data_IF_104156023245
#
_entry.id   IF_104156023245
#
_cell.length_a   1.000
_cell.length_b   1.000
_cell.length_c   1.000
_cell.angle_alpha   90.00
_cell.angle_beta   90.00
_cell.angle_gamma   90.00
#
_symmetry.space_group_name_H-M   'P 1'
#
loop_
_entity.id
_entity.type
_entity.pdbx_description
1 polymer ?
#
# COMPACT_ATOMS: atom_id res chain seq x y z
N UNK A 1 38.01 2.30 16.41
CA UNK A 1 37.10 1.23 15.62
C UNK A 1 36.30 0.92 16.41
N UNK A 2 34.79 0.66 15.30
CA UNK A 2 33.59 -0.12 15.88
C UNK A 2 32.33 0.36 16.46
N UNK A 3 32.35 2.05 15.54
CA UNK A 3 30.78 2.88 15.79
C UNK A 3 30.61 3.36 14.39
N UNK A 4 31.63 2.96 13.42
CA UNK A 4 30.83 3.89 12.37
C UNK A 4 29.55 2.77 11.26
N UNK A 5 30.58 1.53 11.86
CA UNK A 5 29.80 0.32 10.36
C UNK A 5 28.43 -0.01 11.07
N UNK A 6 27.89 -0.14 12.05
CA UNK A 6 26.67 0.15 12.61
C UNK A 6 25.33 0.93 12.03
N UNK A 7 25.70 2.04 12.01
CA UNK A 7 25.26 3.38 11.01
C UNK A 7 25.11 2.98 9.72
N UNK A 8 26.12 2.39 8.89
CA UNK A 8 25.62 2.17 7.37
C UNK A 8 25.13 0.93 7.04
N UNK A 9 25.21 0.02 8.26
CA UNK A 9 24.38 -1.55 7.69
C UNK A 9 23.04 -0.76 7.84
N UNK A 10 22.36 0.05 9.08
CA UNK A 10 21.06 0.26 9.31
C UNK A 10 20.76 1.14 7.95
N UNK A 11 20.93 1.90 7.61
CA UNK A 11 20.99 2.83 6.05
C UNK A 11 20.51 2.00 5.07
N UNK A 12 21.20 0.34 4.99
CA UNK A 12 20.91 0.05 3.64
C UNK A 12 19.63 -0.75 4.06
N UNK A 13 19.26 -0.97 5.43
CA UNK A 13 18.23 -1.67 5.54
C UNK A 13 16.85 -0.97 5.44
N UNK A 14 17.03 0.52 5.33
CA UNK A 14 15.97 1.20 4.70
C UNK A 14 16.00 1.43 3.45
N UNK A 15 16.46 0.55 2.64
CA UNK A 15 16.14 0.42 1.08
C UNK A 15 14.85 0.37 0.86
N UNK A 16 14.91 1.64 0.33
CA UNK A 16 13.44 2.19 -0.47
C UNK A 16 12.82 0.88 -1.10
N UNK A 17 12.23 0.77 -0.44
CA UNK A 17 10.88 -0.98 -1.12
C UNK A 17 10.07 0.30 -2.10
N UNK A 18 11.02 0.48 -3.35
CA UNK A 18 10.08 1.17 -4.60
C UNK A 18 9.06 -0.28 -5.32
N UNK A 19 7.96 0.11 -5.15
CA UNK A 19 6.80 -0.91 -5.90
C UNK A 19 7.46 -0.69 -7.27
N UNK A 20 8.35 -1.64 -7.92
CA UNK A 20 9.27 -1.43 -9.32
C UNK A 20 8.57 -2.83 -9.68
N UNK A 21 7.65 -2.63 -10.69
CA UNK A 21 7.52 -3.98 -11.55
C UNK A 21 5.92 -4.50 -12.02
N UNK A 22 5.44 -5.28 -12.31
CA UNK A 22 4.26 -6.22 -12.50
C UNK A 22 3.60 -6.77 -10.88
N UNK A 23 2.70 -6.14 -10.64
CA UNK A 23 2.29 -6.91 -9.29
C UNK A 23 1.24 -7.84 -9.56
N UNK A 24 1.00 -9.39 -9.51
CA UNK A 24 0.29 -10.37 -9.68
C UNK A 24 -1.23 -10.11 -8.52
N UNK A 25 -1.96 -9.45 -9.47
CA UNK A 25 -3.05 -9.35 -8.88
C UNK A 25 -4.38 -10.57 -8.82
N UNK A 26 -5.04 -10.96 -7.62
CA UNK A 26 -6.29 -11.83 -8.44
C UNK A 26 -7.43 -10.53 -9.21
N UNK A 27 -8.12 -10.99 -10.27
CA UNK A 27 -8.79 -10.71 -11.22
C UNK A 27 -10.15 -9.96 -10.76
N UNK A 28 -10.80 -11.35 -9.42
CA UNK A 28 -11.76 -11.17 -8.98
C UNK A 28 -12.11 -10.16 -7.76
N UNK A 29 -10.72 -10.45 -6.66
CA UNK A 29 -11.23 -9.58 -5.57
C UNK A 29 -9.98 -8.59 -5.44
N UNK A 30 -9.07 -8.24 -6.78
CA UNK A 30 -7.81 -7.32 -6.64
C UNK A 30 -6.70 -7.41 -5.16
N UNK A 31 -6.86 -8.62 -4.70
CA UNK A 31 -5.68 -9.26 -3.53
C UNK A 31 -4.40 -9.18 -4.52
N UNK A 32 -3.34 -8.87 -4.28
CA UNK A 32 -1.78 -9.04 -4.44
C UNK A 32 -1.53 -10.05 -3.72
N UNK A 33 -0.61 -10.82 -4.80
CA UNK A 33 -0.14 -12.55 -4.09
C UNK A 33 1.47 -11.83 -3.94
N UNK A 34 1.97 -11.91 -2.84
CA UNK A 34 3.32 -11.33 -1.83
C UNK A 34 4.15 -12.56 -2.46
N UNK A 35 5.31 -12.10 -2.06
CA UNK A 35 6.67 -12.73 -2.04
C UNK A 35 6.58 -14.46 -1.43
N UNK A 36 5.74 -14.64 -0.58
CA UNK A 36 5.61 -15.80 -0.28
C UNK A 36 4.53 -16.80 -0.89
N UNK A 37 3.89 -16.10 -1.72
CA UNK A 37 2.77 -16.78 -2.41
C UNK A 37 1.32 -16.48 -1.65
N UNK A 38 1.03 -15.91 -0.58
CA UNK A 38 -0.09 -15.53 0.26
C UNK A 38 -0.70 -14.37 -0.63
N UNK A 39 -2.17 -14.22 -0.81
CA UNK A 39 -3.58 -13.36 -1.25
C UNK A 39 -3.47 -12.32 -0.03
N UNK A 40 -2.74 -10.82 -0.28
CA UNK A 40 -2.86 -10.20 0.60
C UNK A 40 -3.69 -9.19 0.34
N UNK A 41 -4.43 -8.17 1.08
CA UNK A 41 -5.22 -6.86 0.77
C UNK A 41 -4.34 -5.85 0.18
N UNK A 42 -4.51 -5.20 -0.93
CA UNK A 42 -3.41 -4.52 -1.53
C UNK A 42 -3.14 -3.46 -0.87
N UNK A 43 -3.61 -2.19 0.08
CA UNK A 43 -3.17 -1.33 0.89
C UNK A 43 -2.93 -2.08 1.77
N UNK A 44 -2.23 -3.34 2.36
CA UNK A 44 -1.71 -3.31 3.55
C UNK A 44 -0.14 -3.93 2.55
N UNK A 45 -0.72 -4.54 1.33
CA UNK A 45 0.93 -4.64 0.53
C UNK A 45 1.92 -3.40 0.23
N UNK A 46 0.96 -2.35 -0.23
CA UNK A 46 1.55 -1.06 -0.38
C UNK A 46 2.15 -0.63 0.85
N UNK A 47 1.30 -0.78 1.85
CA UNK A 47 1.66 0.07 3.00
C UNK A 47 3.50 -0.49 3.63
N UNK A 48 3.03 -1.85 3.37
CA UNK A 48 4.25 -3.26 3.90
C UNK A 48 5.73 -2.59 2.91
N UNK A 49 4.96 -1.97 1.60
CA UNK A 49 6.55 -2.23 0.81
C UNK A 49 6.45 -0.48 0.33
N UNK A 50 6.11 0.46 0.78
CA UNK A 50 6.34 1.61 0.65
C UNK A 50 6.17 2.62 2.00
N UNK A 51 6.64 4.06 1.50
CA UNK A 51 6.48 4.96 3.10
C UNK A 51 4.65 5.47 2.70
N UNK A 52 3.64 5.16 1.73
CA UNK A 52 2.38 5.35 1.63
C UNK A 52 1.60 5.31 2.53
N UNK A 53 0.70 6.19 3.23
CA UNK A 53 -0.11 6.26 4.04
C UNK A 53 -1.63 5.97 3.72
N UNK A 54 -2.63 5.22 3.81
CA UNK A 54 -3.99 5.55 3.46
C UNK A 54 -5.02 5.97 4.26
N UNK A 55 -5.39 7.36 4.02
CA UNK A 55 -6.61 7.59 4.47
C UNK A 55 -8.11 6.82 4.12
N UNK A 56 -8.91 7.37 4.96
CA UNK A 56 -10.49 6.40 4.54
C UNK A 56 -11.60 7.93 3.88
N UNK A 57 -11.90 7.65 2.92
CA UNK A 57 -12.70 8.98 2.01
C UNK A 57 -13.48 8.09 1.40
N UNK A 58 -14.94 8.89 0.73
CA UNK A 58 -15.66 8.67 -0.31
C UNK A 58 -15.31 9.43 -1.10
N UNK A 59 -14.87 9.18 -2.74
CA UNK A 59 -14.90 10.21 -3.93
C UNK A 59 -16.60 10.72 -4.03
N UNK A 60 -16.42 11.96 -4.58
CA UNK A 60 -18.18 12.23 -4.79
C UNK A 60 -18.87 11.27 -5.43
N UNK A 61 -18.76 10.59 -6.69
CA UNK A 61 -19.09 9.76 -6.94
C UNK A 61 -20.01 8.59 -5.95
N UNK A 62 -19.10 7.70 -5.33
CA UNK A 62 -18.90 6.85 -4.13
C UNK A 62 -20.37 7.80 -3.11
N UNK A 63 -19.50 8.83 -2.75
CA UNK A 63 -20.76 9.59 -1.65
C UNK A 63 -22.14 9.75 -2.25
N UNK A 64 -21.87 9.96 -3.34
CA UNK A 64 -23.69 10.60 -4.19
C UNK A 64 -24.12 8.97 -4.25
N UNK A 65 -23.65 8.05 -4.72
CA UNK A 65 -23.95 6.85 -5.08
C UNK A 65 -24.99 6.21 -3.78
N UNK A 66 -24.11 6.82 -2.65
CA UNK A 66 -24.33 5.49 -1.34
C UNK A 66 -24.91 6.82 -0.10
N UNK A 67 -25.27 7.90 -0.54
CA UNK A 67 -25.90 9.14 0.42
C UNK A 67 -26.89 9.71 -1.28
N UNK A 68 -27.44 9.44 -1.93
CA UNK A 68 -27.74 10.16 -2.76
C UNK A 68 -28.96 11.40 -1.73
N UNK A 69 -29.70 11.11 -0.79
CA UNK A 69 -30.17 12.14 -0.23
C UNK A 69 -29.70 13.54 0.17
N UNK A 70 -28.74 13.45 0.84
CA UNK A 70 -27.64 14.34 1.18
C UNK A 70 -26.97 15.27 -0.10
N UNK A 71 -27.43 14.54 -1.60
CA UNK A 71 -26.78 15.67 -2.18
C UNK A 71 -27.99 16.21 -2.82
N UNK A 72 -28.76 15.81 -2.82
CA UNK A 72 -30.14 16.14 -3.91
C UNK A 72 -31.04 17.75 -3.27
N UNK A 73 -30.27 18.84 -3.01
CA UNK A 73 -30.70 19.19 -2.50
C UNK A 73 -30.41 20.83 -3.48
#
# INVERSE_FOLDING_TARGET
>A
GSNRDITERKKLQAEIKILRGLLPICASCKRIRDDQGNWTQMELYIKNHSEAEFSHGLCPECARKLYPEIFKK
#
